data_IF_860878240790
#
_entry.id   IF_860878240790
#
_cell.length_a   1.000
_cell.length_b   1.000
_cell.length_c   1.000
_cell.angle_alpha   90.00
_cell.angle_beta   90.00
_cell.angle_gamma   90.00
#
_symmetry.space_group_name_H-M   'P 1'
#
loop_
_entity.id
_entity.type
_entity.pdbx_description
1 polymer ?
#
# COMPACT_ATOMS: atom_id res chain seq x y z
N UNK A 1 -15.32 11.99 -16.99
CA UNK A 1 -15.33 11.13 -15.57
C UNK A 1 -13.94 11.60 -15.02
N UNK A 2 -13.81 13.33 -15.31
CA UNK A 2 -12.45 13.83 -14.56
C UNK A 2 -12.59 14.89 -13.29
N UNK A 3 -13.52 14.93 -12.88
CA UNK A 3 -14.17 15.59 -11.60
C UNK A 3 -13.84 15.44 -10.03
N UNK A 4 -13.21 14.12 -10.14
CA UNK A 4 -13.05 13.63 -8.35
C UNK A 4 -11.58 14.09 -8.19
N UNK A 5 -10.50 13.71 -9.22
CA UNK A 5 -9.22 13.85 -8.83
C UNK A 5 -9.05 15.67 -8.68
N UNK A 6 -9.54 16.34 -8.92
CA UNK A 6 -9.46 17.85 -9.06
C UNK A 6 -10.00 18.64 -8.69
N UNK A 7 -10.45 18.27 -6.82
CA UNK A 7 -11.42 18.92 -5.90
C UNK A 7 -9.36 19.14 -4.98
N UNK A 8 -9.38 20.33 -5.01
CA UNK A 8 -7.57 20.93 -4.54
C UNK A 8 -8.05 20.34 -3.25
N UNK A 9 -8.88 20.22 -2.23
CA UNK A 9 -9.51 19.30 -0.74
C UNK A 9 -8.76 18.11 -0.79
N UNK A 10 -8.67 17.58 -1.92
CA UNK A 10 -8.48 16.02 -1.60
C UNK A 10 -6.76 15.85 -2.23
N UNK A 11 -6.13 17.11 -3.33
CA UNK A 11 -5.32 17.06 -2.96
C UNK A 11 -3.88 17.72 -2.39
N UNK A 12 -4.30 18.16 -0.96
CA UNK A 12 -3.30 18.63 0.18
C UNK A 12 -4.22 17.72 1.42
N UNK A 13 -4.28 16.98 0.99
CA UNK A 13 -4.73 15.45 2.31
C UNK A 13 -3.34 14.97 2.64
N UNK A 14 -2.63 15.43 3.02
CA UNK A 14 -1.80 14.14 3.57
C UNK A 14 -0.74 14.93 4.83
N UNK A 15 0.25 14.47 4.83
CA UNK A 15 1.57 14.98 6.15
C UNK A 15 1.89 15.99 5.71
N UNK A 16 2.08 17.03 6.46
CA UNK A 16 2.58 18.16 6.08
C UNK A 16 4.43 17.78 6.01
N UNK A 17 4.95 18.68 4.71
CA UNK A 17 6.13 17.72 4.63
C UNK A 17 7.36 18.42 5.30
N UNK A 18 7.02 19.05 6.06
CA UNK A 18 7.69 19.71 7.72
C UNK A 18 7.96 19.01 8.58
N UNK A 19 6.83 18.03 8.86
CA UNK A 19 7.09 17.19 10.11
C UNK A 19 7.72 16.33 9.83
N UNK A 20 8.31 15.81 10.88
CA UNK A 20 10.19 14.98 10.86
C UNK A 20 9.36 13.64 11.43
N UNK A 21 9.54 12.91 10.10
CA UNK A 21 9.18 11.19 10.61
C UNK A 21 9.79 10.74 11.58
N UNK A 22 9.56 9.38 11.97
CA UNK A 22 10.56 8.40 12.47
C UNK A 22 11.40 7.80 11.26
N UNK A 23 11.18 7.30 10.52
CA UNK A 23 11.75 7.47 9.29
C UNK A 23 12.88 7.93 8.70
N UNK A 24 12.98 9.30 8.88
CA UNK A 24 13.62 10.40 8.61
C UNK A 24 14.94 10.22 9.94
N UNK A 25 14.30 10.30 10.62
CA UNK A 25 15.20 10.18 12.28
C UNK A 25 16.15 8.89 11.91
N UNK A 26 15.47 7.57 11.61
CA UNK A 26 16.18 6.83 11.32
C UNK A 26 17.09 6.38 10.70
N UNK A 27 16.53 7.23 9.24
CA UNK A 27 18.03 7.18 8.33
C UNK A 27 19.00 8.27 8.47
N UNK A 28 18.59 9.23 9.22
CA UNK A 28 19.55 10.49 9.91
C UNK A 28 20.57 9.83 10.83
N UNK A 29 20.02 8.46 11.56
CA UNK A 29 21.05 7.44 12.29
C UNK A 29 21.53 6.31 11.85
N UNK A 30 21.56 6.51 10.31
CA UNK A 30 22.29 5.20 9.68
C UNK A 30 21.59 4.00 9.19
N UNK A 31 20.55 4.24 9.81
CA UNK A 31 19.49 3.18 9.44
C UNK A 31 18.88 2.70 7.90
N UNK A 32 19.15 1.61 7.18
CA UNK A 32 18.50 1.66 5.78
C UNK A 32 17.13 2.03 6.23
N UNK A 33 16.18 2.58 5.61
CA UNK A 33 14.49 2.51 6.12
C UNK A 33 13.94 2.01 4.51
N UNK A 34 12.96 1.20 5.09
CA UNK A 34 12.22 0.47 4.16
C UNK A 34 10.50 0.79 4.31
N UNK A 35 9.81 0.94 2.99
CA UNK A 35 8.11 0.84 3.28
C UNK A 35 8.09 0.03 2.33
N UNK A 36 7.10 -1.25 3.57
CA UNK A 36 5.93 -2.00 2.64
C UNK A 36 4.29 -1.44 3.03
N UNK A 37 3.64 -2.17 2.06
CA UNK A 37 2.25 -1.81 1.92
C UNK A 37 1.59 -0.40 1.90
N UNK A 38 0.26 -0.26 3.01
CA UNK A 38 -0.21 0.92 2.64
C UNK A 38 0.54 2.13 3.29
N UNK A 39 -0.04 3.63 2.32
CA UNK A 39 0.30 4.06 3.20
C UNK A 39 -0.35 5.58 2.64
N UNK A 40 -1.22 6.05 4.38
CA UNK A 40 -2.19 7.13 4.21
C UNK A 40 -1.93 8.55 4.50
N UNK A 41 -0.84 8.85 4.48
CA UNK A 41 -0.36 9.87 4.65
C UNK A 41 0.18 11.12 3.05
N UNK A 42 -0.39 10.75 2.29
CA UNK A 42 -0.86 11.79 0.79
C UNK A 42 0.04 11.10 0.29
N UNK A 43 -0.50 11.67 -0.83
CA UNK A 43 0.41 10.60 -2.66
C UNK A 43 0.72 12.28 -3.42
N UNK A 44 0.71 13.06 -2.98
CA UNK A 44 1.03 14.38 -3.84
C UNK A 44 3.17 14.24 -3.47
N UNK A 45 3.55 15.22 -4.27
CA UNK A 45 4.82 15.88 -4.05
C UNK A 45 5.30 16.34 -2.81
N UNK A 46 5.92 14.92 -2.37
CA UNK A 46 6.92 15.46 -1.25
C UNK A 46 6.23 14.83 0.03
N UNK A 47 5.06 13.96 -0.21
CA UNK A 47 3.95 13.49 0.76
C UNK A 47 4.30 12.17 0.82
N UNK A 48 4.75 11.09 0.06
CA UNK A 48 5.30 9.60 -0.21
C UNK A 48 6.14 8.98 -0.06
N UNK A 49 6.20 7.72 0.65
CA UNK A 49 7.12 7.58 1.64
C UNK A 49 8.72 7.33 1.16
N UNK A 50 8.83 7.57 0.19
CA UNK A 50 10.07 7.86 -0.42
C UNK A 50 10.79 9.36 -0.65
N UNK A 51 9.98 10.19 0.24
CA UNK A 51 10.21 11.48 0.30
C UNK A 51 10.00 11.83 1.68
N UNK A 52 9.39 10.53 2.32
CA UNK A 52 9.25 10.82 4.02
C UNK A 52 10.01 10.13 4.72
N UNK A 53 11.60 10.04 4.24
CA UNK A 53 12.60 9.27 4.90
C UNK A 53 12.65 7.27 4.79
N UNK A 54 12.03 7.49 3.84
CA UNK A 54 12.28 5.95 3.54
C UNK A 54 13.17 5.70 2.07
N UNK A 55 14.48 4.97 2.22
CA UNK A 55 15.56 4.71 1.09
C UNK A 55 14.56 3.76 0.24
N UNK A 56 13.60 2.84 0.27
CA UNK A 56 13.36 2.12 -0.56
C UNK A 56 11.68 1.86 0.17
N UNK A 57 10.86 1.87 -1.10
CA UNK A 57 9.51 1.83 -0.99
C UNK A 57 8.54 0.50 -1.84
N UNK A 58 7.94 -0.01 -1.64
CA UNK A 58 7.08 -0.65 -2.53
C UNK A 58 5.94 -0.40 -2.23
N UNK A 59 4.72 0.83 -2.23
CA UNK A 59 3.77 1.29 -1.97
C UNK A 59 2.29 0.64 -2.89
N UNK A 60 1.54 0.16 -1.90
CA UNK A 60 0.18 0.20 -2.28
C UNK A 60 -0.27 1.28 -3.48
N UNK A 61 -0.57 0.88 -4.27
CA UNK A 61 -1.48 1.81 -5.06
C UNK A 61 -2.69 2.05 -5.26
N UNK A 62 -3.30 0.32 -5.14
CA UNK A 62 -5.09 0.97 -4.58
C UNK A 62 -5.16 -0.99 -4.08
N UNK A 63 -6.32 -0.72 -3.33
CA UNK A 63 -6.21 -1.66 -2.66
C UNK A 63 -7.14 -3.20 -2.59
N UNK A 64 -7.15 -3.20 -4.14
CA UNK A 64 -7.57 -5.16 -3.97
C UNK A 64 -6.93 -5.75 -3.68
N UNK A 65 -6.89 -6.92 -2.94
CA UNK A 65 -5.86 -7.58 -2.63
C UNK A 65 -5.63 -9.13 -3.22
N UNK A 66 -6.77 -9.32 -4.54
CA UNK A 66 -6.39 -9.99 -6.02
C UNK A 66 -7.44 -9.30 -7.04
N UNK A 67 -7.17 -9.50 -8.39
CA UNK A 67 -8.02 -9.32 -9.35
C UNK A 67 -9.01 -9.79 -8.87
N UNK A 68 -10.48 -8.77 -9.52
CA UNK A 68 -11.54 -9.03 -8.79
C UNK A 68 -12.33 -10.58 -9.72
N UNK A 69 -11.42 -11.04 -10.86
CA UNK A 69 -11.96 -11.78 -11.74
C UNK A 69 -11.02 -13.04 -11.42
N UNK A 70 -10.69 -12.96 -10.80
CA UNK A 70 -8.90 -14.01 -10.37
C UNK A 70 -9.67 -15.38 -9.59
N UNK A 71 -9.77 -16.77 -10.45
CA UNK A 71 -10.59 -17.83 -9.75
C UNK A 71 -10.41 -18.32 -8.18
N UNK A 72 -9.45 -17.71 -7.43
CA UNK A 72 -9.21 -18.05 -6.14
C UNK A 72 -9.32 -16.88 -4.99
N UNK A 73 -10.22 -15.88 -5.98
CA UNK A 73 -10.99 -14.61 -4.83
C UNK A 73 -12.55 -14.81 -4.44
N UNK A 74 -12.63 -14.67 -3.49
CA UNK A 74 -14.07 -14.73 -2.97
C UNK A 74 -13.93 -13.29 -2.44
N UNK A 75 -15.61 -12.35 -3.59
CA UNK A 75 -15.45 -10.93 -3.01
C UNK A 75 -17.02 -10.83 -2.30
N UNK A 76 -16.61 -10.44 -1.26
CA UNK A 76 -17.76 -10.36 -0.57
C UNK A 76 -18.31 -8.35 -0.70
N UNK A 77 -18.84 -8.34 -1.65
CA UNK A 77 -19.85 -7.53 -2.11
C UNK A 77 -21.06 -7.27 -0.59
N UNK A 78 -20.97 -5.55 -0.33
CA UNK A 78 -22.67 -4.99 0.54
C UNK A 78 -23.15 -4.49 -0.93
N UNK A 79 -23.82 -5.22 -1.66
CA UNK A 79 -24.20 -4.75 -2.80
C UNK A 79 -26.01 -3.45 -2.17
N UNK A 80 -26.00 -3.54 -0.88
CA UNK A 80 -26.84 -2.58 -0.01
C UNK A 80 -26.12 -1.19 0.15
N UNK A 81 -24.74 -0.89 0.07
CA UNK A 81 -24.05 -0.19 0.35
C UNK A 81 -23.87 0.76 -0.55
N UNK A 82 -23.92 1.60 -0.88
CA UNK A 82 -23.51 2.76 -1.97
C UNK A 82 -22.07 3.39 -1.98
N UNK A 83 -21.64 2.81 -0.83
CA UNK A 83 -19.75 3.24 -0.14
C UNK A 83 -19.30 2.45 -0.90
N UNK A 84 -19.42 1.04 -0.45
CA UNK A 84 -18.92 -0.04 -1.12
C UNK A 84 -18.92 -0.48 -2.60
N UNK A 85 -20.55 -0.01 -3.01
CA UNK A 85 -20.49 -0.42 -4.41
C UNK A 85 -19.13 0.62 -5.02
N UNK A 86 -19.20 1.91 -4.45
CA UNK A 86 -18.54 2.98 -4.69
C UNK A 86 -16.56 2.54 -4.70
N UNK A 87 -16.57 1.65 -3.85
CA UNK A 87 -14.84 1.52 -3.59
C UNK A 87 -14.92 0.36 -4.42
N UNK A 88 -15.81 -0.60 -4.73
CA UNK A 88 -15.15 -2.01 -5.82
C UNK A 88 -15.30 -1.05 -7.34
N UNK A 89 -15.50 0.10 -7.67
CA UNK A 89 -16.03 0.42 -8.57
C UNK A 89 -14.76 1.11 -9.14
N UNK A 90 -14.02 1.53 -8.02
CA UNK A 90 -12.47 1.95 -8.01
C UNK A 90 -11.36 1.71 -8.19
N UNK A 91 -11.15 0.95 -6.89
CA UNK A 91 -10.22 -0.10 -6.50
C UNK A 91 -9.31 -0.95 -7.31
N UNK A 92 -8.14 -1.24 -7.37
CA UNK A 92 -7.35 -1.53 -8.45
C UNK A 92 -6.69 -2.46 -7.74
N UNK A 93 -5.86 -3.48 -8.35
CA UNK A 93 -4.77 -4.64 -8.04
C UNK A 93 -3.61 -4.21 -8.37
N UNK A 94 -3.17 -3.40 -7.94
CA UNK A 94 -1.98 -2.63 -8.04
C UNK A 94 -0.86 -2.15 -6.82
N UNK A 95 0.27 -1.99 -7.27
CA UNK A 95 1.95 -1.59 -6.22
C UNK A 95 2.78 -0.97 -7.19
N UNK A 96 3.47 0.18 -6.37
CA UNK A 96 4.79 0.16 -6.94
C UNK A 96 5.78 0.55 -5.97
N UNK A 97 7.04 0.25 -6.61
CA UNK A 97 8.46 0.84 -6.37
C UNK A 97 9.08 2.22 -5.99
N UNK A 98 9.47 2.72 -5.44
CA UNK A 98 10.27 4.22 -5.34
C UNK A 98 9.90 5.45 -6.48
N UNK A 99 8.34 5.37 -6.26
CA UNK A 99 7.58 6.56 -7.20
C UNK A 99 7.18 5.84 -8.14
N UNK A 100 7.82 4.52 -8.66
CA UNK A 100 7.64 4.30 -10.27
C UNK A 100 6.53 4.33 -10.88
N UNK A 101 6.30 3.33 -11.83
CA UNK A 101 4.93 2.93 -12.73
C UNK A 101 4.25 1.79 -11.92
N UNK A 102 3.16 1.97 -11.35
CA UNK A 102 2.29 1.32 -11.37
C UNK A 102 2.31 -0.43 -11.72
N UNK A 103 2.34 -1.21 -11.11
CA UNK A 103 2.33 -2.88 -11.60
C UNK A 103 1.20 -3.76 -10.94
N UNK A 104 0.58 -4.89 -10.92
CA UNK A 104 0.06 -5.79 -10.69
C UNK A 104 0.87 -6.54 -9.87
N UNK A 105 1.16 -6.93 -8.44
CA UNK A 105 1.77 -7.98 -7.93
C UNK A 105 1.26 -9.17 -8.43
N UNK A 106 2.21 -9.83 -7.68
CA UNK A 106 1.56 -11.85 -8.00
C UNK A 106 1.41 -12.30 -6.67
N UNK A 107 -0.08 -12.84 -7.21
CA UNK A 107 -0.84 -13.64 -5.92
C UNK A 107 -1.61 -12.86 -4.88
N UNK A 108 -1.82 -13.47 -3.91
CA UNK A 108 -2.40 -12.96 -2.98
C UNK A 108 -1.88 -11.48 -2.16
N UNK A 109 -2.16 -10.21 -2.23
CA UNK A 109 -0.87 -9.16 -1.89
C UNK A 109 -0.77 -9.13 -0.39
N UNK A 110 -1.55 -9.99 0.55
CA UNK A 110 -1.07 -9.98 1.73
C UNK A 110 0.18 -11.15 1.87
N UNK A 111 0.36 -12.04 0.75
CA UNK A 111 1.24 -13.06 1.03
C UNK A 111 2.02 -12.34 0.46
N UNK A 112 2.11 -11.55 -0.67
CA UNK A 112 2.84 -10.90 -1.69
C UNK A 112 3.98 -9.99 -0.33
N UNK A 113 2.83 -8.85 -0.28
CA UNK A 113 3.79 -7.94 1.17
C UNK A 113 4.60 -8.70 2.05
N UNK A 114 4.32 -10.18 2.29
CA UNK A 114 4.94 -10.63 3.27
C UNK A 114 6.20 -11.18 2.84
N UNK A 115 6.39 -11.85 1.51
CA UNK A 115 7.58 -12.57 0.96
C UNK A 115 8.54 -11.45 0.65
N UNK A 116 7.86 -10.13 0.10
CA UNK A 116 9.04 -9.24 -0.14
C UNK A 116 9.37 -8.78 1.00
N UNK A 117 8.74 -8.65 2.54
CA UNK A 117 9.25 -7.88 3.66
C UNK A 117 10.25 -9.07 4.20
N UNK A 118 10.04 -10.49 3.71
CA UNK A 118 11.11 -11.33 4.19
C UNK A 118 12.63 -11.00 2.97
N UNK A 119 12.32 -10.95 2.07
CA UNK A 119 13.22 -10.77 0.82
C UNK A 119 13.91 -9.37 1.32
N UNK A 120 13.60 -8.51 2.15
CA UNK A 120 14.23 -7.41 2.53
C UNK A 120 14.78 -7.41 4.16
N UNK A 121 13.91 -8.12 4.59
CA UNK A 121 14.67 -8.54 6.20
C UNK A 121 15.85 -9.33 5.98
N UNK A 122 16.16 -10.15 4.62
CA UNK A 122 17.42 -11.07 4.28
C UNK A 122 18.24 -10.46 3.96
N UNK A 123 18.13 -9.39 3.10
CA UNK A 123 18.81 -8.35 2.51
C UNK A 123 19.37 -7.54 3.42
N UNK A 124 18.68 -7.26 4.29
CA UNK A 124 19.36 -5.94 5.70
C UNK A 124 19.98 -6.46 6.69
N UNK A 125 19.60 -7.73 7.26
CA UNK A 125 20.23 -8.59 7.84
C UNK A 125 22.02 -8.18 8.85
N UNK A 126 22.26 -7.74 8.10
CA UNK A 126 24.10 -7.46 7.92
C UNK A 126 24.27 -5.85 8.21
N UNK A 127 23.36 -4.81 8.10
CA UNK A 127 22.70 -3.84 8.71
C UNK A 127 21.73 -2.93 9.62
N UNK A 128 22.15 -2.20 9.68
CA UNK A 128 20.56 -1.75 10.84
C UNK A 128 20.10 -0.93 9.88
N UNK A 129 18.32 -1.91 10.26
CA UNK A 129 17.55 -1.19 9.45
C UNK A 129 16.15 -1.16 9.90
N UNK A 130 15.46 0.04 9.52
CA UNK A 130 14.20 -0.18 9.76
C UNK A 130 12.96 -0.31 8.80
N UNK A 131 12.51 -1.48 8.95
CA UNK A 131 11.19 -1.70 8.02
C UNK A 131 9.88 -1.72 8.74
N UNK A 132 8.79 -0.80 8.03
CA UNK A 132 8.02 -0.30 8.10
C UNK A 132 6.70 -1.17 7.39
N UNK A 133 6.14 -2.80 7.39
CA UNK A 133 5.34 -3.09 7.23
C UNK A 133 3.62 -2.92 7.57
N UNK A 134 3.39 -2.14 6.55
CA UNK A 134 1.99 -2.10 6.47
C UNK A 134 0.84 -2.73 5.51
N UNK A 135 0.36 -4.13 6.44
CA UNK A 135 -0.68 -4.90 5.65
C UNK A 135 -1.94 -4.25 5.35
N UNK A 136 -2.06 -4.71 3.80
CA UNK A 136 -3.74 -4.19 3.82
C UNK A 136 -4.86 -4.45 4.76
N UNK A 137 -5.15 -5.54 5.03
CA UNK A 137 -6.29 -6.45 5.69
C UNK A 137 -5.94 -6.16 6.78
N UNK A 138 -7.32 -5.71 7.52
CA UNK A 138 -8.19 -6.79 7.17
C UNK A 138 -9.40 -4.92 6.49
N UNK A 139 -8.85 -4.75 5.74
CA UNK A 139 -10.09 -3.11 4.83
C UNK A 139 -10.38 -3.52 4.00
N UNK A 140 -11.41 -2.93 3.42
CA UNK A 140 -12.51 -2.80 2.42
C UNK A 140 -11.77 -2.17 1.24
N UNK A 141 -11.96 -2.88 -0.40
CA UNK A 141 -13.06 -3.74 -0.57
C UNK A 141 -12.48 -5.13 0.46
N UNK A 142 -13.88 -6.16 0.73
CA UNK A 142 -13.66 -7.12 1.57
C UNK A 142 -12.90 -8.27 0.22
N UNK A 143 -12.04 -9.02 0.81
CA UNK A 143 -11.60 -10.03 -0.26
C UNK A 143 -10.99 -11.33 0.64
N UNK A 144 -11.16 -12.47 -0.03
CA UNK A 144 -10.37 -13.18 0.91
C UNK A 144 -9.88 -14.45 -0.49
N UNK A 145 -8.58 -15.29 0.07
CA UNK A 145 -8.87 -16.32 -0.85
C UNK A 145 -9.62 -17.79 -0.66
N UNK A 146 -10.18 -18.22 -1.69
CA UNK A 146 -11.20 -19.11 -1.13
C UNK A 146 -11.18 -20.10 -0.32
N UNK A 147 -9.44 -20.48 -0.62
CA UNK A 147 -9.09 -21.81 0.42
C UNK A 147 -9.48 -21.45 2.46
N UNK A 148 -9.01 -20.16 2.47
CA UNK A 148 -9.29 -19.62 3.41
C UNK A 148 -10.77 -19.44 4.09
N UNK A 149 -11.75 -19.05 2.73
CA UNK A 149 -12.79 -18.96 3.08
C UNK A 149 -13.61 -20.44 3.11
N UNK A 150 -13.73 -21.20 2.71
CA UNK A 150 -13.82 -22.30 2.81
C UNK A 150 -13.49 -23.52 3.76
N UNK A 151 -12.28 -23.27 4.53
CA UNK A 151 -11.67 -23.81 6.09
C UNK A 151 -12.78 -23.35 6.93
#
# INVERSE_FOLDING_TARGET
MAAVDRMPRFQSMGMPTEEITLAEQLQAAGYHTLHIGKWHLGRDQGMRPEHQGFDESLLMESGLYLPVDDPQVVNARQDFDPLDQAIWLKMRYAASYNGGPAFAPKGYLTDYYTDQAISAIAANKDRPFFLYLAHWGVHSPLQALKADYDA
#
